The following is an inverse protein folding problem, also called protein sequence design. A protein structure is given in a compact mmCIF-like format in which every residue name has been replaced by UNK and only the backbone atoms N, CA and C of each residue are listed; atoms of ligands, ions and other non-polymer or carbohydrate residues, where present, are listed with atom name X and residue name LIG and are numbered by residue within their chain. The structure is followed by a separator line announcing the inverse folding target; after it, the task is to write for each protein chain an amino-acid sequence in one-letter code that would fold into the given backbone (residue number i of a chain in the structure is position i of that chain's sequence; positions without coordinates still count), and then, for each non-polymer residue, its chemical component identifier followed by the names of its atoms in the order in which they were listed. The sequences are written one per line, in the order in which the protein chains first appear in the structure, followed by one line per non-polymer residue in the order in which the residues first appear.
data_IF_344980404766
#
_entry.id   IF_344980404766
#
_cell.length_a   1.000
_cell.length_b   1.000
_cell.length_c   1.000
_cell.angle_alpha   90.00
_cell.angle_beta   90.00
_cell.angle_gamma   90.00
#
_symmetry.space_group_name_H-M   'P 1'
#
loop_
_entity.id
_entity.type
_entity.pdbx_description
1 polymer ?
#
# COMPACT_ATOMS: atom_id res chain seq x y z
N UNK A 1 35.09 -24.49 -8.05
CA UNK A 1 33.93 -23.78 -7.30
C UNK A 1 32.98 -24.59 -7.35
N UNK A 2 31.68 -24.44 -7.00
CA UNK A 2 30.33 -25.37 -6.81
C UNK A 2 29.32 -24.83 -8.05
N UNK A 3 28.66 -25.34 -8.48
CA UNK A 3 27.80 -24.50 -9.50
C UNK A 3 27.38 -23.65 -8.64
N UNK A 4 26.69 -23.06 -7.64
CA UNK A 4 25.72 -22.36 -6.24
C UNK A 4 26.55 -21.22 -7.01
N UNK A 5 27.84 -21.20 -6.48
CA UNK A 5 29.01 -19.85 -5.99
C UNK A 5 28.52 -19.03 -7.78
N UNK A 6 28.43 -19.66 -8.89
CA UNK A 6 28.77 -18.59 -9.61
C UNK A 6 27.21 -18.26 -10.44
N UNK A 7 26.39 -19.18 -9.78
CA UNK A 7 25.07 -18.85 -10.06
C UNK A 7 24.99 -17.49 -9.21
N UNK A 8 25.19 -17.01 -7.84
CA UNK A 8 25.46 -16.19 -7.09
C UNK A 8 26.21 -14.94 -7.99
N UNK A 9 27.32 -14.87 -8.24
CA UNK A 9 28.19 -14.04 -9.12
C UNK A 9 27.35 -13.55 -10.51
N UNK A 10 26.37 -14.57 -11.25
CA UNK A 10 25.79 -13.79 -12.03
C UNK A 10 24.66 -13.03 -11.60
N UNK A 11 24.06 -14.07 -10.72
CA UNK A 11 23.02 -12.72 -9.92
C UNK A 11 23.59 -11.59 -9.47
N UNK A 12 24.42 -11.13 -9.36
CA UNK A 12 24.84 -9.74 -8.45
C UNK A 12 25.19 -9.29 -9.75
N UNK A 13 25.87 -9.70 -10.77
CA UNK A 13 26.13 -8.88 -11.68
C UNK A 13 25.26 -8.72 -12.63
N UNK A 14 23.75 -9.70 -12.95
CA UNK A 14 22.43 -9.45 -13.55
C UNK A 14 21.65 -8.42 -12.98
N UNK A 15 21.39 -8.48 -11.40
CA UNK A 15 20.64 -7.95 -10.70
C UNK A 15 21.07 -6.59 -10.33
N UNK A 16 22.28 -5.65 -10.49
CA UNK A 16 23.04 -5.01 -10.66
C UNK A 16 23.34 -3.95 -11.44
N UNK A 17 23.39 -4.36 -12.66
CA UNK A 17 24.18 -3.65 -13.40
C UNK A 17 25.78 -3.39 -13.17
N UNK A 18 26.29 -3.95 -11.72
CA UNK A 18 27.50 -3.75 -11.19
C UNK A 18 28.17 -4.84 -11.37
N UNK A 19 29.49 -4.63 -11.46
CA UNK A 19 30.51 -5.66 -11.52
C UNK A 19 30.60 -6.20 -10.45
N UNK A 20 30.57 -7.67 -10.45
CA UNK A 20 30.15 -8.48 -9.23
C UNK A 20 31.72 -9.24 -8.34
N UNK A 21 32.21 -9.39 -7.55
CA UNK A 21 33.17 -10.29 -7.27
C UNK A 21 33.07 -10.81 -5.86
N UNK A 22 33.30 -12.00 -6.03
CA UNK A 22 33.15 -13.14 -4.88
C UNK A 22 34.50 -13.61 -4.59
N UNK A 23 34.73 -13.45 -3.17
CA UNK A 23 36.47 -14.19 -2.71
C UNK A 23 35.66 -14.62 -1.27
N UNK A 24 36.59 -16.55 -1.16
CA UNK A 24 36.36 -16.73 -0.19
C UNK A 24 37.41 -16.46 0.61
N UNK A 25 36.86 -16.12 1.81
CA UNK A 25 37.58 -15.31 3.39
C UNK A 25 38.64 -17.28 3.51
N UNK A 26 39.38 -16.67 3.73
CA UNK A 26 40.19 -17.95 4.24
C UNK A 26 41.21 -17.01 5.21
N UNK A 27 41.19 -17.63 6.83
CA UNK A 27 41.81 -17.31 7.71
C UNK A 27 42.08 -15.21 7.58
N UNK A 28 41.36 -14.83 7.14
CA UNK A 28 41.28 -13.19 7.14
C UNK A 28 41.82 -12.38 6.06
N UNK A 29 42.71 -13.09 4.78
CA UNK A 29 42.91 -12.54 3.84
C UNK A 29 42.48 -13.16 2.26
N UNK A 30 42.63 -12.52 1.64
CA UNK A 30 41.87 -12.24 0.13
C UNK A 30 42.69 -13.44 -0.72
N UNK A 31 41.78 -14.30 -1.23
CA UNK A 31 42.51 -15.08 -2.55
C UNK A 31 42.06 -14.68 -4.04
N UNK A 32 42.24 -14.40 -4.74
CA UNK A 32 42.36 -15.06 -6.32
C UNK A 32 41.90 -15.86 -6.99
N UNK A 33 40.86 -16.37 -7.89
CA UNK A 33 40.76 -17.34 -8.34
C UNK A 33 40.59 -17.23 -10.22
N UNK A 34 41.19 -17.62 -11.14
CA UNK A 34 41.11 -17.82 -12.13
C UNK A 34 40.28 -19.33 -12.83
N UNK A 35 39.22 -19.03 -14.03
CA UNK A 35 38.51 -19.33 -14.61
C UNK A 35 38.65 -20.59 -15.17
N UNK A 36 37.98 -21.48 -14.90
CA UNK A 36 37.53 -23.09 -15.62
C UNK A 36 35.52 -23.25 -15.52
N UNK A 37 35.58 -24.10 -16.89
CA UNK A 37 34.10 -24.60 -17.02
C UNK A 37 33.47 -25.68 -16.55
N UNK A 38 31.91 -25.41 -16.06
CA UNK A 38 31.35 -26.54 -15.18
C UNK A 38 30.91 -27.81 -16.01
N UNK A 39 30.76 -28.89 -15.50
CA UNK A 39 29.79 -30.09 -15.84
C UNK A 39 28.87 -30.24 -14.27
N UNK A 40 27.37 -30.31 -14.76
CA UNK A 40 26.37 -30.87 -14.11
C UNK A 40 26.16 -31.70 -13.32
N UNK A 41 26.07 -31.83 -11.96
CA UNK A 41 24.78 -32.66 -11.31
C UNK A 41 24.40 -32.14 -9.28
N UNK A 42 23.22 -32.40 -9.45
CA UNK A 42 22.94 -32.74 -7.92
C UNK A 42 22.68 -31.39 -6.96
N UNK A 43 21.24 -31.41 -6.97
CA UNK A 43 21.01 -29.90 -5.81
C UNK A 43 20.36 -31.00 -4.71
N UNK A 44 20.44 -30.68 -3.75
CA UNK A 44 19.42 -30.64 -2.04
C UNK A 44 19.35 -29.67 -1.63
N UNK A 45 18.68 -29.27 -0.25
CA UNK A 45 18.60 -28.32 0.04
C UNK A 45 19.63 -27.22 0.88
N UNK A 46 19.82 -25.68 0.72
CA UNK A 46 20.40 -24.82 1.56
C UNK A 46 19.93 -24.04 2.02
N UNK A 47 20.11 -23.43 3.16
CA UNK A 47 19.55 -22.28 3.85
C UNK A 47 21.02 -21.47 3.92
N UNK A 48 20.88 -20.56 3.64
CA UNK A 48 21.60 -19.28 3.42
C UNK A 48 21.22 -17.76 4.31
N UNK A 49 21.99 -17.36 5.76
CA UNK A 49 21.64 -16.27 6.08
C UNK A 49 22.91 -15.29 5.15
N UNK A 50 22.15 -13.82 4.38
CA UNK A 50 22.90 -13.38 4.00
C UNK A 50 22.56 -11.80 4.47
N UNK A 51 24.29 -11.36 5.14
CA UNK A 51 24.34 -10.48 5.62
C UNK A 51 24.98 -9.32 4.63
N UNK A 52 23.76 -8.30 4.05
CA UNK A 52 24.39 -6.64 3.38
C UNK A 52 24.61 -6.04 4.31
N UNK A 53 25.98 -5.02 4.18
CA UNK A 53 26.26 -3.83 4.65
C UNK A 53 26.42 -3.16 3.25
N UNK A 54 25.94 -1.88 3.27
CA UNK A 54 26.26 -0.90 2.42
C UNK A 54 27.55 -0.06 2.91
N UNK A 55 29.01 -0.07 2.08
CA UNK A 55 29.77 0.59 2.39
C UNK A 55 30.33 1.90 2.22
N UNK A 56 29.47 2.04 0.50
CA UNK A 56 30.03 3.75 0.20
C UNK A 56 28.88 3.40 -0.98
N UNK A 57 28.98 4.77 -1.66
CA UNK A 57 27.32 5.45 -2.64
C UNK A 57 27.83 4.27 -3.66
N UNK A 58 28.98 3.67 -3.96
CA UNK A 58 28.91 3.20 -5.00
C UNK A 58 29.36 1.45 -5.05
N UNK A 59 29.65 0.62 -4.03
CA UNK A 59 30.12 -0.20 -3.22
C UNK A 59 28.81 -0.88 -2.31
N UNK A 60 28.72 -1.63 -2.97
CA UNK A 60 27.40 -3.19 -1.81
C UNK A 60 28.61 -4.25 -1.14
N UNK A 61 28.64 -4.28 0.22
CA UNK A 61 29.41 -5.90 0.51
C UNK A 61 28.74 -6.62 1.03
N UNK A 62 28.44 -7.71 0.89
CA UNK A 62 27.82 -8.63 1.92
C UNK A 62 28.84 -10.09 2.57
N UNK A 63 28.47 -10.71 3.69
CA UNK A 63 29.17 -11.86 4.12
C UNK A 63 28.25 -12.86 4.43
N UNK A 64 28.69 -13.76 2.99
CA UNK A 64 27.59 -14.94 3.29
C UNK A 64 28.20 -15.88 3.70
N UNK A 65 27.43 -16.79 4.73
CA UNK A 65 27.80 -18.08 5.31
C UNK A 65 27.17 -19.24 4.03
N UNK A 66 27.88 -20.42 3.62
CA UNK A 66 27.74 -21.19 2.88
C UNK A 66 28.20 -22.67 3.08
N UNK A 67 28.18 -23.17 3.52
CA UNK A 67 28.53 -25.05 3.77
C UNK A 67 29.68 -24.64 5.25
N UNK A 68 29.42 -23.88 5.84
CA UNK A 68 30.39 -23.78 7.29
C UNK A 68 31.87 -22.55 6.83
N UNK A 69 31.69 -22.37 5.20
CA UNK A 69 32.67 -21.45 4.63
C UNK A 69 31.81 -19.39 4.81
N UNK A 70 32.45 -18.90 5.10
CA UNK A 70 32.34 -17.27 4.64
C UNK A 70 32.85 -17.01 3.26
N UNK A 71 32.06 -16.01 2.79
CA UNK A 71 32.08 -15.43 1.67
C UNK A 71 31.93 -14.07 2.01
N UNK A 72 32.71 -13.16 0.73
CA UNK A 72 32.75 -11.97 0.93
C UNK A 72 32.24 -11.76 -0.74
N UNK A 73 30.58 -11.10 -0.55
CA UNK A 73 30.64 -10.38 -2.14
C UNK A 73 30.89 -8.57 -1.93
N UNK A 74 31.09 -8.44 -3.22
CA UNK A 74 31.13 -6.81 -3.30
C UNK A 74 30.81 -6.89 -5.21
N UNK A 75 30.21 -5.81 -4.80
CA UNK A 75 29.80 -5.33 -6.00
C UNK A 75 29.99 -3.40 -6.08
N UNK A 76 30.64 -3.50 -7.01
CA UNK A 76 31.28 -2.16 -7.54
C UNK A 76 29.94 -1.39 -8.81
N UNK A 77 29.13 -0.50 -8.26
CA UNK A 77 28.39 0.40 -9.24
C UNK A 77 28.92 1.13 -9.97
N UNK A 78 29.14 1.70 -11.70
CA UNK A 78 29.29 2.09 -12.32
C UNK A 78 28.56 3.73 -12.67
N UNK A 79 28.96 4.84 -12.39
CA UNK A 79 28.66 6.31 -12.09
C UNK A 79 27.43 6.39 -12.84
N UNK A 80 27.14 5.39 -14.29
CA UNK A 80 25.79 5.80 -14.89
C UNK A 80 24.52 5.97 -14.36
N UNK A 81 24.48 5.20 -13.17
CA UNK A 81 22.91 5.33 -12.74
C UNK A 81 22.38 6.57 -12.75
N UNK A 82 21.00 7.18 -13.16
CA UNK A 82 20.85 8.65 -12.67
C UNK A 82 19.46 8.53 -11.88
N UNK A 83 19.65 9.34 -10.45
CA UNK A 83 18.02 9.26 -9.80
C UNK A 83 18.09 7.49 -9.30
N UNK A 84 16.30 7.43 -9.48
CA UNK A 84 16.24 6.57 -9.48
C UNK A 84 17.00 4.97 -9.39
N UNK A 85 17.43 5.14 -10.52
CA UNK A 85 17.78 3.77 -10.39
C UNK A 85 19.32 3.56 -9.59
N UNK A 86 19.62 4.62 -9.61
CA UNK A 86 20.70 3.99 -7.95
C UNK A 86 20.13 3.61 -6.46
N UNK A 87 18.80 3.74 -6.44
CA UNK A 87 17.90 3.65 -5.76
C UNK A 87 17.45 2.40 -5.54
N UNK A 88 16.86 1.72 -7.03
CA UNK A 88 16.67 0.15 -6.96
C UNK A 88 17.19 -0.70 -5.92
N UNK A 89 18.61 -0.82 -6.41
CA UNK A 89 19.25 -2.20 -5.49
C UNK A 89 19.67 -1.95 -4.20
N UNK A 90 19.05 -0.15 -3.50
CA UNK A 90 18.99 -0.48 -1.88
C UNK A 90 17.38 -0.65 -1.76
N UNK A 91 16.30 -0.19 -2.35
CA UNK A 91 14.83 -0.20 -2.29
C UNK A 91 13.80 -2.07 -2.42
N UNK A 92 15.14 -2.75 -2.75
CA UNK A 92 15.18 -4.30 -2.20
C UNK A 92 13.88 -4.27 -1.12
N UNK A 93 12.65 -4.97 -1.38
CA UNK A 93 11.93 -5.29 0.02
C UNK A 93 12.86 -6.32 1.22
N UNK A 94 12.66 -5.34 2.15
CA UNK A 94 13.76 -6.21 2.97
C UNK A 94 12.91 -7.27 4.04
N UNK A 95 11.33 -7.46 3.95
CA UNK A 95 10.92 -8.53 4.29
C UNK A 95 9.64 -8.43 3.85
N UNK A 96 9.24 -9.55 3.75
CA UNK A 96 7.33 -9.74 2.99
C UNK A 96 7.17 -11.01 4.11
N UNK A 97 6.16 -10.38 4.85
CA UNK A 97 5.36 -11.05 5.62
C UNK A 97 4.18 -11.62 5.26
N UNK A 98 3.95 -12.99 5.19
CA UNK A 98 2.79 -13.56 4.30
C UNK A 98 1.76 -14.37 5.48
N UNK A 99 0.75 -13.95 5.77
CA UNK A 99 0.01 -14.59 6.63
C UNK A 99 -1.11 -15.14 5.69
N UNK A 100 -1.55 -16.67 6.01
CA UNK A 100 -2.21 -16.97 5.70
C UNK A 100 -3.71 -17.49 6.72
N UNK A 101 -4.70 -17.54 6.13
CA UNK A 101 -5.66 -17.43 7.43
C UNK A 101 -6.08 -19.21 7.73
N UNK A 102 -5.74 -20.30 6.56
CA UNK A 102 -6.20 -21.37 6.70
C UNK A 102 -4.92 -22.30 6.42
N UNK A 103 -4.67 -22.57 7.70
CA UNK A 103 -3.99 -23.97 8.21
C UNK A 103 -5.07 -24.97 8.17
N UNK A 104 -5.20 -25.81 6.94
CA UNK A 104 -5.76 -26.88 6.86
C UNK A 104 -6.13 -27.54 5.63
N UNK A 105 -6.09 -26.85 4.42
CA UNK A 105 -6.16 -27.06 3.31
C UNK A 105 -5.12 -26.67 2.10
N UNK A 106 -4.22 -27.74 2.02
CA UNK A 106 -2.69 -27.63 1.44
C UNK A 106 -3.01 -27.30 0.18
N UNK A 107 -4.15 -26.93 -0.65
CA UNK A 107 -4.77 -27.01 -2.44
C UNK A 107 -5.30 -25.61 -2.52
N UNK A 108 -5.17 -24.20 -1.74
CA UNK A 108 -5.75 -23.38 -1.67
C UNK A 108 -5.23 -22.06 -1.75
N UNK A 109 -4.16 -22.08 -0.57
CA UNK A 109 -2.51 -20.94 -0.38
C UNK A 109 -2.20 -21.16 -1.27
N UNK A 110 -1.30 -19.78 -1.36
CA UNK A 110 0.14 -19.00 -2.07
C UNK A 110 1.26 -19.78 -1.08
N UNK A 111 2.03 -20.52 -1.87
CA UNK A 111 3.51 -20.57 -1.27
C UNK A 111 4.38 -19.15 -1.42
N UNK A 112 5.15 -19.53 -0.39
CA UNK A 112 6.60 -18.51 -0.41
C UNK A 112 7.14 -18.38 -1.99
N UNK A 113 6.93 -19.79 -2.42
CA UNK A 113 7.54 -19.61 -3.97
C UNK A 113 6.59 -18.86 -4.89
N UNK A 114 5.47 -19.10 -4.62
CA UNK A 114 4.12 -17.91 -5.61
C UNK A 114 4.17 -16.58 -5.19
N UNK A 115 4.52 -16.45 -4.10
CA UNK A 115 4.65 -14.77 -3.62
C UNK A 115 5.66 -14.16 -3.99
N UNK A 116 7.16 -15.30 -3.49
CA UNK A 116 8.80 -15.13 -5.11
C UNK A 116 8.64 -14.51 -5.47
N UNK A 117 8.24 -15.31 -7.17
CA UNK A 117 7.76 -15.62 -8.22
C UNK A 117 7.28 -14.07 -8.89
N UNK A 118 5.88 -14.00 -7.97
CA UNK A 118 5.09 -12.94 -8.20
C UNK A 118 5.43 -11.32 -7.75
N UNK A 119 5.87 -11.27 -6.44
CA UNK A 119 6.35 -10.23 -5.86
C UNK A 119 7.59 -9.64 -5.70
N UNK A 120 8.47 -10.96 -5.31
CA UNK A 120 9.78 -11.23 -4.65
C UNK A 120 10.65 -10.76 -5.52
N UNK A 121 10.35 -10.36 -7.01
CA UNK A 121 11.89 -10.32 -8.08
C UNK A 121 11.38 -8.37 -7.96
N UNK A 122 12.68 -7.64 -6.92
CA UNK A 122 12.61 -6.17 -6.70
C UNK A 122 12.46 -5.58 -8.71
N UNK A 123 13.34 -6.40 -8.94
CA UNK A 123 14.18 -5.31 -10.33
C UNK A 123 12.57 -5.34 -11.17
N UNK A 124 11.50 -6.70 -10.94
CA UNK A 124 10.46 -6.48 -11.72
C UNK A 124 8.81 -5.19 -11.21
N UNK A 125 9.68 -4.71 -9.72
CA UNK A 125 8.61 -4.02 -8.97
C UNK A 125 9.06 -2.58 -9.35
N UNK A 126 8.26 -1.84 -10.13
CA UNK A 126 7.90 -0.33 -10.42
C UNK A 126 8.05 0.04 -9.47
N UNK A 127 8.74 1.32 -8.50
CA UNK A 127 8.92 2.37 -7.49
C UNK A 127 7.91 3.56 -8.36
N UNK A 128 7.80 4.12 -7.06
CA UNK A 128 7.07 5.29 -7.49
C UNK A 128 7.29 6.48 -5.81
N UNK A 129 7.62 7.47 -6.29
CA UNK A 129 7.60 8.36 -5.11
C UNK A 129 6.10 8.38 -3.95
N UNK A 130 5.99 8.06 -3.14
CA UNK A 130 4.94 7.85 -1.66
C UNK A 130 4.16 9.62 -2.39
N UNK A 131 4.62 10.59 -2.10
CA UNK A 131 3.62 12.10 -2.57
C UNK A 131 3.36 12.06 -3.61
N UNK A 132 3.83 11.48 -4.72
CA UNK A 132 3.35 12.13 -6.04
C UNK A 132 2.37 10.98 -6.69
N UNK A 133 1.88 9.77 -6.08
CA UNK A 133 0.81 8.79 -6.47
C UNK A 133 -0.02 8.13 -5.50
N UNK A 134 -1.43 8.04 -5.59
CA UNK A 134 -2.36 7.89 -5.06
C UNK A 134 -2.52 6.52 -4.30
N UNK A 135 -3.31 6.19 -3.02
CA UNK A 135 -3.08 5.30 -2.78
C UNK A 135 -4.60 4.04 -3.32
N UNK A 136 -4.71 3.21 -3.94
CA UNK A 136 -5.66 2.79 -3.75
C UNK A 136 -6.25 1.97 -2.48
N UNK A 137 -7.72 1.36 -2.44
CA UNK A 137 -8.37 0.56 -1.07
C UNK A 137 -7.15 -0.77 -1.62
N UNK A 138 -7.33 -1.36 -0.44
CA UNK A 138 -6.62 -3.09 -0.41
C UNK A 138 -8.09 -3.87 -0.82
N UNK A 139 -7.96 -4.35 -1.62
CA UNK A 139 -8.74 -4.85 -2.58
C UNK A 139 -7.67 -5.75 -3.78
N UNK A 140 -8.27 -7.18 -3.54
CA UNK A 140 -7.50 -8.02 -4.95
C UNK A 140 -8.24 -7.99 -6.05
N UNK A 141 -9.55 -7.15 -6.45
CA UNK A 141 -9.83 -6.81 -7.36
C UNK A 141 -9.14 -5.82 -8.62
N UNK A 142 -7.80 -5.22 -7.33
CA UNK A 142 -7.05 -3.82 -8.47
C UNK A 142 -6.02 -4.12 -9.18
N UNK A 143 -6.38 -3.92 -10.70
CA UNK A 143 -5.42 -5.00 -11.93
C UNK A 143 -4.75 -3.72 -11.76
N UNK A 144 -4.36 -2.55 -11.22
CA UNK A 144 -3.26 -1.65 -11.90
C UNK A 144 -2.29 -2.06 -10.59
N UNK A 145 -0.94 -1.70 -10.94
CA UNK A 145 0.05 -1.72 -9.85
C UNK A 145 0.03 -0.35 -9.09
N UNK A 146 -0.41 -0.38 -7.63
CA UNK A 146 -0.51 0.80 -6.91
C UNK A 146 0.18 0.42 -5.70
N UNK A 147 0.35 1.14 -4.60
CA UNK A 147 0.48 1.90 -3.50
C UNK A 147 -0.99 1.65 -2.65
N UNK A 148 -0.84 0.66 -1.49
CA UNK A 148 -2.44 0.17 -1.13
C UNK A 148 -1.92 0.75 0.82
N UNK A 149 -3.48 1.46 1.14
CA UNK A 149 -3.30 1.43 2.60
C UNK A 149 -3.30 0.39 3.40
N UNK A 150 -2.64 0.88 4.99
CA UNK A 150 -2.71 -0.45 5.60
C UNK A 150 -3.80 -0.91 6.67
N UNK A 151 -4.25 -1.86 6.95
CA UNK A 151 -4.92 -1.91 7.89
C UNK A 151 -3.89 -1.85 9.27
N UNK A 152 -4.69 -0.60 10.68
CA UNK A 152 -4.72 -0.18 11.53
C UNK A 152 -5.26 -1.85 12.56
N UNK A 153 -4.26 -2.90 12.19
CA UNK A 153 -5.71 -3.90 13.48
C UNK A 153 -4.61 -3.22 14.58
N UNK A 154 -5.73 -3.26 15.81
CA UNK A 154 -5.15 -2.52 17.10
C UNK A 154 -4.16 -3.92 17.59
N UNK A 155 -3.21 -3.39 18.37
CA UNK A 155 -2.47 -3.43 18.53
C UNK A 155 -3.07 -3.94 19.96
N UNK A 156 -3.94 -4.23 20.39
CA UNK A 156 -4.53 -4.15 21.67
C UNK A 156 -5.24 -5.81 21.93
N UNK A 157 -4.76 -6.99 21.08
CA UNK A 157 -5.54 -8.23 21.57
C UNK A 157 -4.70 -9.42 21.31
N UNK A 158 -3.69 -9.77 22.85
CA UNK A 158 -3.45 -11.00 22.93
C UNK A 158 -4.29 -12.60 23.11
N UNK A 159 -5.38 -12.94 21.97
CA UNK A 159 -6.33 -13.83 22.85
C UNK A 159 -6.10 -15.21 20.98
N UNK A 160 -6.21 -15.73 21.72
CA UNK A 160 -5.94 -17.39 20.47
C UNK A 160 -6.80 -16.93 19.56
N UNK A 161 -6.04 -17.18 18.23
CA UNK A 161 -6.75 -17.50 17.00
C UNK A 161 -7.68 -18.61 16.45
N UNK A 162 -8.43 -19.08 17.84
CA UNK A 162 -9.12 -20.30 17.58
C UNK A 162 -10.68 -20.59 18.18
N UNK A 163 -11.17 -19.17 18.05
CA UNK A 163 -12.48 -18.49 18.18
C UNK A 163 -12.57 -17.19 17.34
N UNK A 164 -12.26 -16.72 16.56
CA UNK A 164 -12.76 -15.20 15.72
C UNK A 164 -12.44 -15.38 14.03
N UNK A 165 -12.44 -16.33 13.79
CA UNK A 165 -12.16 -17.06 12.31
C UNK A 165 -12.66 -16.43 10.87
N UNK A 166 -13.23 -14.87 11.49
CA UNK A 166 -13.72 -14.37 10.04
C UNK A 166 -14.02 -12.58 10.40
N UNK A 167 -14.40 -12.14 11.22
CA UNK A 167 -13.96 -10.83 11.91
C UNK A 167 -12.59 -10.08 11.64
N UNK A 168 -11.39 -10.05 12.11
CA UNK A 168 -10.22 -10.17 11.69
C UNK A 168 -9.84 -9.68 10.41
N UNK A 169 -10.10 -10.42 9.89
CA UNK A 169 -9.78 -10.76 8.39
C UNK A 169 -10.58 -9.09 7.39
N UNK A 170 -11.56 -9.21 8.21
CA UNK A 170 -12.02 -7.77 7.87
C UNK A 170 -11.78 -6.56 8.20
N UNK A 171 -11.32 -6.15 9.09
CA UNK A 171 -10.32 -5.24 9.58
C UNK A 171 -9.68 -5.10 8.76
N UNK A 172 -8.87 -5.90 7.82
CA UNK A 172 -7.49 -5.61 7.07
C UNK A 172 -7.40 -4.36 6.16
N UNK A 173 -9.41 -4.41 5.47
CA UNK A 173 -9.47 -3.56 4.07
C UNK A 173 -9.05 -2.26 4.69
N UNK A 174 -8.26 -1.47 3.51
CA UNK A 174 -8.82 -0.07 4.11
C UNK A 174 -8.96 0.81 2.86
N UNK A 175 -9.72 1.93 3.01
CA UNK A 175 -10.70 2.59 1.84
C UNK A 175 -9.60 3.43 0.98
N UNK A 176 -8.17 3.32 0.69
CA UNK A 176 -7.50 4.79 0.10
C UNK A 176 -7.54 5.45 0.50
N UNK A 177 -7.08 6.54 -0.83
CA UNK A 177 -7.11 7.81 0.06
C UNK A 177 -7.87 8.66 0.49
N UNK A 178 -9.44 8.10 -0.12
CA UNK A 178 -10.75 9.06 1.00
C UNK A 178 -11.18 8.17 2.46
N UNK A 179 -10.89 7.05 2.30
CA UNK A 179 -10.97 6.55 3.25
C UNK A 179 -9.52 6.52 4.69
N UNK A 180 -8.12 7.06 4.28
CA UNK A 180 -7.42 7.80 5.18
C UNK A 180 -7.81 9.38 5.29
N UNK A 181 -8.61 9.79 4.04
CA UNK A 181 -9.00 11.18 4.69
C UNK A 181 -10.59 10.64 5.50
N UNK A 182 -10.97 10.05 5.74
CA UNK A 182 -12.05 10.11 6.68
C UNK A 182 -11.38 9.86 8.03
N UNK A 183 -10.50 9.25 8.37
CA UNK A 183 -9.94 9.04 9.44
C UNK A 183 -9.39 10.36 10.33
N UNK A 184 -8.49 10.66 8.92
CA UNK A 184 -8.14 12.01 9.32
C UNK A 184 -8.82 12.97 10.01
N UNK A 185 -9.80 13.31 9.06
CA UNK A 185 -11.33 14.23 9.21
C UNK A 185 -11.64 13.85 10.85
N UNK A 186 -11.83 12.40 10.93
CA UNK A 186 -12.62 11.58 12.58
C UNK A 186 -11.42 12.43 13.93
N UNK A 187 -9.80 11.89 13.39
CA UNK A 187 -8.98 12.71 14.07
C UNK A 187 -9.40 14.49 14.85
N UNK A 188 -9.23 14.59 13.60
CA UNK A 188 -9.64 16.12 13.14
C UNK A 188 -11.10 17.13 14.42
N UNK A 189 -11.62 16.41 14.49
CA UNK A 189 -13.10 16.34 15.04
C UNK A 189 -12.91 15.77 16.52
N UNK A 190 -12.33 14.50 17.04
CA UNK A 190 -12.34 14.20 18.01
C UNK A 190 -11.58 15.04 19.31
N UNK A 191 -10.61 16.58 18.85
CA UNK A 191 -10.02 17.24 19.12
C UNK A 191 -10.55 18.68 19.27
N UNK A 192 -11.62 18.85 18.29
CA UNK A 192 -12.64 19.82 18.58
C UNK A 192 -14.01 19.48 20.08
N UNK A 193 -13.63 20.07 20.69
CA UNK A 193 -14.37 19.67 21.88
C UNK A 193 -15.73 20.67 21.97
N UNK A 194 -15.92 21.35 21.53
CA UNK A 194 -17.34 21.77 21.38
C UNK A 194 -18.66 21.45 20.50
N UNK A 195 -17.84 20.51 19.28
CA UNK A 195 -18.35 19.72 18.26
C UNK A 195 -18.28 18.33 18.23
N UNK A 196 -19.74 17.41 18.00
CA UNK A 196 -20.06 16.45 17.71
C UNK A 196 -20.15 15.63 16.82
N UNK A 197 -20.29 16.35 15.44
CA UNK A 197 -20.37 16.21 14.20
C UNK A 197 -19.77 16.69 13.10
N UNK A 198 -19.40 17.00 11.98
CA UNK A 198 -19.29 17.30 10.52
C UNK A 198 -20.32 17.36 9.60
N UNK A 199 -20.70 18.76 9.64
CA UNK A 199 -21.88 18.24 8.73
C UNK A 199 -21.30 18.62 7.19
N UNK A 200 -22.39 17.83 6.37
CA UNK A 200 -22.02 17.69 4.76
C UNK A 200 -21.17 18.29 3.98
N UNK A 201 -22.01 20.00 4.58
CA UNK A 201 -21.01 21.24 4.02
C UNK A 201 -19.30 21.26 4.27
N UNK A 202 -19.46 20.76 5.33
CA UNK A 202 -17.94 21.28 6.19
C UNK A 202 -17.37 19.69 5.55
N UNK A 203 -17.61 18.55 5.66
CA UNK A 203 -16.95 17.40 4.45
C UNK A 203 -16.57 17.86 3.22
N UNK A 204 -17.53 18.28 2.25
CA UNK A 204 -17.67 19.00 1.08
C UNK A 204 -16.46 20.13 0.86
N UNK A 205 -16.16 21.05 1.82
CA UNK A 205 -15.18 21.95 2.03
C UNK A 205 -13.85 21.11 2.35
N UNK A 206 -13.72 20.51 3.31
CA UNK A 206 -12.34 19.84 4.16
C UNK A 206 -11.82 19.06 2.80
N UNK A 207 -12.72 18.51 1.97
CA UNK A 207 -12.37 17.57 1.18
C UNK A 207 -11.92 18.07 -0.01
N UNK A 208 -12.94 18.92 -0.57
CA UNK A 208 -12.06 19.87 -1.62
C UNK A 208 -10.76 20.44 -1.67
N UNK A 209 -10.67 21.33 -0.38
CA UNK A 209 -9.87 21.77 -0.15
C UNK A 209 -8.41 20.95 0.22
N UNK A 210 -8.66 19.99 0.39
CA UNK A 210 -7.67 18.92 0.52
C UNK A 210 -6.93 18.49 -0.65
N UNK A 211 -7.79 18.43 -1.63
CA UNK A 211 -7.28 17.69 -2.98
C UNK A 211 -6.80 19.18 -3.30
N UNK A 212 -7.16 20.17 -3.75
CA UNK A 212 -6.49 21.48 -3.90
C UNK A 212 -5.01 21.29 -2.94
N UNK A 213 -5.26 21.44 -2.15
CA UNK A 213 -3.77 21.03 -1.79
C UNK A 213 -2.69 20.66 -1.74
N UNK A 214 -3.13 19.36 -2.03
CA UNK A 214 -2.47 18.18 -2.64
C UNK A 214 -2.18 18.29 -4.39
N UNK A 215 -3.23 19.34 -5.16
CA UNK A 215 -2.80 19.38 -6.43
C UNK A 215 -2.12 20.10 -6.29
N UNK A 216 -1.91 21.73 -5.77
CA UNK A 216 -0.66 22.35 -6.18
C UNK A 216 0.41 21.66 -5.35
N UNK A 217 0.80 20.82 -4.92
CA UNK A 217 2.16 20.40 -4.73
C UNK A 217 2.88 19.53 -5.37
N UNK A 218 1.57 18.40 -5.59
CA UNK A 218 1.75 17.49 -6.73
C UNK A 218 0.80 17.20 -7.68
N UNK A 219 0.88 18.28 -8.95
CA UNK A 219 0.02 18.44 -9.72
C UNK A 219 -0.39 16.81 -10.69
N UNK A 220 0.22 16.00 -10.37
CA UNK A 220 0.38 14.42 -11.52
C UNK A 220 -0.72 13.70 -10.58
N UNK A 221 -0.45 13.95 -9.14
CA UNK A 221 -1.03 12.99 -8.44
C UNK A 221 -2.77 13.15 -8.38
N UNK A 222 -3.44 11.81 -8.24
CA UNK A 222 -4.99 11.94 -8.73
C UNK A 222 -5.33 11.16 -6.57
N UNK A 223 -6.60 11.83 -6.45
CA UNK A 223 -7.39 11.65 -5.27
C UNK A 223 -8.37 10.51 -5.24
N UNK A 224 -8.10 9.02 -4.47
CA UNK A 224 -8.59 8.09 -5.07
C UNK A 224 -9.99 7.52 -4.43
N UNK A 225 -11.03 6.57 -4.75
CA UNK A 225 -11.55 5.93 -4.29
C UNK A 225 -12.41 4.63 -5.12
N UNK A 226 -12.86 4.01 -4.69
CA UNK A 226 -12.95 2.57 -5.41
C UNK A 226 -14.37 2.52 -4.61
N UNK A 227 -15.35 1.46 -5.78
CA UNK A 227 -16.94 0.97 -5.36
C UNK A 227 -16.44 -0.30 -6.24
N UNK A 228 -17.89 -1.15 -6.21
CA UNK A 228 -17.68 -2.32 -7.16
C UNK A 228 -18.94 -2.37 -7.63
N UNK A 229 -18.89 -3.45 -8.82
CA UNK A 229 -19.81 -3.85 -10.37
C UNK A 229 -21.36 -4.05 -8.89
N UNK A 230 -21.19 -4.84 -7.88
CA UNK A 230 -22.49 -5.54 -6.66
C UNK A 230 -23.44 -4.54 -6.54
N UNK A 231 -22.06 -3.49 -5.59
CA UNK A 231 -23.29 -2.04 -5.35
C UNK A 231 -23.72 -0.98 -6.56
N UNK A 232 -22.96 -1.12 -7.19
CA UNK A 232 -23.62 0.24 -8.40
C UNK A 232 -24.95 -1.16 -9.29
N UNK A 233 -24.99 -2.27 -8.99
CA UNK A 233 -26.13 -2.79 -9.90
C UNK A 233 -27.34 -2.83 -8.54
N UNK A 234 -26.81 -2.66 -7.23
CA UNK A 234 -27.75 -2.57 -6.00
C UNK A 234 -28.41 -0.87 -6.16
N UNK A 235 -27.32 0.06 -6.37
CA UNK A 235 -28.41 1.31 -6.94
C UNK A 235 -29.06 1.27 -7.72
N UNK A 236 -29.00 0.52 -9.34
CA UNK A 236 -29.63 0.77 -9.96
C UNK A 236 -31.50 0.24 -9.70
N UNK A 237 -30.92 -1.28 -8.72
CA UNK A 237 -32.49 -1.63 -8.58
C UNK A 237 -32.99 -0.52 -7.49
N UNK A 238 -32.49 -0.34 -6.12
CA UNK A 238 -33.40 1.10 -5.55
C UNK A 238 -33.74 1.91 -6.14
N UNK A 239 -32.91 2.77 -7.71
CA UNK A 239 -33.23 3.84 -8.07
C UNK A 239 -34.23 3.65 -9.19
N UNK A 240 -34.85 2.23 -9.20
CA UNK A 240 -35.72 1.85 -10.26
C UNK A 240 -34.98 1.87 -11.78
N UNK A 241 -33.77 2.00 -12.15
CA UNK A 241 -33.13 2.97 -13.27
C UNK A 241 -32.00 1.83 -13.89
N UNK A 242 -32.20 0.97 -15.04
CA UNK A 242 -31.25 -0.06 -15.36
C UNK A 242 -29.93 1.16 -16.34
N UNK A 243 -30.02 2.62 -16.52
CA UNK A 243 -29.54 3.23 -17.00
C UNK A 243 -28.46 4.51 -16.01
N UNK A 244 -28.41 4.66 -14.83
CA UNK A 244 -28.03 4.92 -13.62
C UNK A 244 -26.23 4.68 -14.23
N UNK A 245 -25.78 5.55 -14.51
CA UNK A 245 -24.47 6.02 -14.65
C UNK A 245 -24.14 6.44 -13.27
N UNK A 246 -23.25 6.21 -12.42
CA UNK A 246 -22.81 6.23 -10.96
C UNK A 246 -21.78 7.30 -11.21
N UNK A 247 -20.59 7.49 -12.36
CA UNK A 247 -20.24 8.60 -13.05
C UNK A 247 -20.07 9.70 -13.01
N UNK A 248 -21.04 9.87 -14.19
CA UNK A 248 -21.69 10.89 -15.01
C UNK A 248 -23.58 10.66 -14.47
N UNK A 249 -24.04 10.73 -13.59
CA UNK A 249 -25.49 10.74 -13.52
C UNK A 249 -25.90 12.42 -14.42
N UNK A 250 -26.88 12.21 -14.50
CA UNK A 250 -28.25 12.96 -14.88
C UNK A 250 -28.47 13.83 -13.90
N UNK A 251 -29.04 15.48 -14.04
CA UNK A 251 -29.06 16.08 -13.20
C UNK A 251 -30.20 15.99 -12.29
N UNK A 252 -31.23 15.34 -12.77
CA UNK A 252 -32.85 15.06 -11.91
C UNK A 252 -32.67 14.03 -11.03
N UNK A 253 -31.21 12.97 -11.26
CA UNK A 253 -31.09 12.08 -10.24
C UNK A 253 -29.87 11.98 -9.35
N UNK A 254 -29.39 13.55 -9.52
CA UNK A 254 -28.14 13.25 -7.93
C UNK A 254 -28.81 13.16 -6.73
N UNK A 255 -29.84 14.32 -6.96
CA UNK A 255 -30.22 14.58 -5.40
C UNK A 255 -30.24 13.04 -4.94
N UNK A 256 -31.30 12.24 -5.88
CA UNK A 256 -31.80 11.18 -4.89
C UNK A 256 -30.38 9.76 -5.25
N UNK A 257 -29.45 10.05 -6.04
CA UNK A 257 -28.25 9.33 -5.90
C UNK A 257 -27.61 9.56 -4.87
N UNK A 258 -27.20 11.08 -4.42
CA UNK A 258 -26.58 11.34 -3.13
C UNK A 258 -27.02 10.41 -1.94
N UNK A 259 -28.76 10.90 -1.80
CA UNK A 259 -29.43 9.98 -0.76
C UNK A 259 -29.06 8.44 -0.33
N UNK A 260 -28.68 7.59 -1.67
CA UNK A 260 -28.78 6.30 -1.89
C UNK A 260 -27.13 5.76 -1.79
N UNK A 261 -26.09 6.54 -1.75
CA UNK A 261 -24.61 6.31 -1.63
C UNK A 261 -24.18 6.28 -0.57
N UNK A 262 -24.88 6.75 0.64
CA UNK A 262 -24.27 6.84 2.06
C UNK A 262 -24.72 5.36 2.54
N UNK A 263 -25.88 4.79 1.87
CA UNK A 263 -26.20 3.37 2.35
C UNK A 263 -25.29 2.27 2.32
N UNK A 264 -24.62 1.64 4.01
CA UNK A 264 -23.75 0.39 3.73
C UNK A 264 -23.92 -0.25 2.24
N UNK A 265 -25.48 -0.82 1.94
CA UNK A 265 -25.18 -1.66 1.03
C UNK A 265 -25.10 -1.23 -0.21
N UNK A 266 -24.80 -0.14 -0.28
CA UNK A 266 -24.81 0.74 -1.46
C UNK A 266 -22.88 1.19 -1.50
N UNK A 267 -22.30 1.00 -1.08
CA UNK A 267 -21.22 0.92 -0.45
C UNK A 267 -19.97 -0.13 -1.09
N UNK A 268 -19.48 -0.58 -2.18
CA UNK A 268 -18.75 -1.49 -2.84
C UNK A 268 -17.13 -1.49 -2.30
N UNK A 269 -16.96 -0.39 -1.52
CA UNK A 269 -15.36 -0.64 -0.75
C UNK A 269 -15.96 -1.10 0.58
N UNK A 270 -15.25 -2.16 1.10
CA UNK A 270 -15.88 -3.22 1.72
C UNK A 270 -15.20 -2.16 3.40
N UNK A 271 -13.86 -1.39 3.44
CA UNK A 271 -13.70 -0.39 4.76
C UNK A 271 -15.10 0.42 4.93
N UNK A 272 -15.19 0.98 3.68
CA UNK A 272 -16.21 2.09 4.08
C UNK A 272 -17.80 1.49 4.07
N UNK A 273 -17.91 0.42 3.88
CA UNK A 273 -19.23 -0.71 4.29
C UNK A 273 -19.11 -0.77 5.95
N UNK A 274 -17.67 -1.50 6.50
CA UNK A 274 -17.39 -1.70 7.25
C UNK A 274 -17.33 -0.69 8.48
N UNK A 275 -16.78 0.47 8.14
CA UNK A 275 -16.67 2.23 8.81
C UNK A 275 -18.44 2.33 8.89
N UNK A 276 -19.13 2.21 8.22
CA UNK A 276 -20.78 2.41 8.83
C UNK A 276 -21.01 1.52 9.04
N UNK A 277 -21.09 0.52 8.60
CA UNK A 277 -22.04 -0.96 9.42
C UNK A 277 -21.20 -0.95 11.23
N UNK A 278 -20.12 -0.68 11.46
CA UNK A 278 -19.22 -0.35 12.55
C UNK A 278 -18.24 0.18 13.22
N UNK A 279 -18.72 1.45 13.03
CA UNK A 279 -18.11 3.16 13.41
C UNK A 279 -16.90 2.39 14.85
N UNK A 280 -17.61 1.94 15.41
CA UNK A 280 -16.36 1.89 16.92
C UNK A 280 -15.56 1.11 16.84
N UNK A 281 -15.16 0.28 15.79
CA UNK A 281 -14.09 0.02 15.26
C UNK A 281 -13.01 0.36 14.73
N UNK A 282 -13.67 1.80 14.33
CA UNK A 282 -12.67 2.77 13.63
C UNK A 282 -12.82 4.39 14.76
N UNK A 283 -13.35 3.87 15.20
CA UNK A 283 -12.92 5.65 16.54
C UNK A 283 -14.62 6.22 15.71
N UNK A 284 -15.33 6.02 15.26
CA UNK A 284 -16.07 6.77 14.82
C UNK A 284 -17.66 7.03 15.73
N UNK A 285 -17.10 6.83 16.55
CA UNK A 285 -18.80 6.97 17.54
C UNK A 285 -18.94 8.04 17.87
N UNK A 286 -18.48 9.02 17.54
CA UNK A 286 -18.82 10.78 17.48
C UNK A 286 -19.10 11.36 16.51
N UNK A 287 -19.39 10.55 15.44
CA UNK A 287 -19.54 10.96 13.65
C UNK A 287 -19.56 9.29 12.70
N UNK A 288 -20.72 8.95 13.48
CA UNK A 288 -21.00 7.31 12.47
C UNK A 288 -21.38 7.88 11.08
N UNK A 289 -21.68 8.78 10.62
CA UNK A 289 -21.69 9.24 9.15
C UNK A 289 -21.02 10.10 8.45
N UNK A 290 -20.00 9.77 9.29
CA UNK A 290 -19.11 10.36 8.77
C UNK A 290 -18.25 9.88 7.36
N UNK A 291 -18.15 8.47 7.15
CA UNK A 291 -17.96 8.00 6.01
C UNK A 291 -18.39 8.18 4.71
N UNK A 292 -20.16 7.67 5.09
CA UNK A 292 -21.33 8.32 4.28
C UNK A 292 -21.34 10.16 3.66
N UNK A 293 -20.91 10.77 4.32
CA UNK A 293 -20.61 12.04 4.49
C UNK A 293 -19.70 12.19 3.30
N UNK A 294 -18.42 11.77 3.03
CA UNK A 294 -17.35 11.77 2.45
C UNK A 294 -17.33 10.89 1.44
N UNK A 295 -17.99 9.91 1.06
CA UNK A 295 -18.57 9.00 -0.34
C UNK A 295 -19.21 10.41 -1.37
N UNK A 296 -20.37 10.77 -0.60
CA UNK A 296 -20.64 12.01 -1.31
C UNK A 296 -20.49 13.01 -1.49
N UNK A 297 -19.34 13.29 -0.39
CA UNK A 297 -18.25 14.38 -1.03
C UNK A 297 -17.71 14.61 -2.22
N UNK A 298 -17.01 13.08 -2.48
CA UNK A 298 -16.45 13.07 -2.96
C UNK A 298 -17.09 13.12 -5.15
N UNK A 299 -17.96 12.40 -4.67
CA UNK A 299 -19.17 12.07 -5.61
C UNK A 299 -19.50 13.24 -6.24
N UNK A 300 -20.14 14.14 -5.55
CA UNK A 300 -20.06 15.65 -5.56
C UNK A 300 -19.39 16.34 -6.69
N UNK A 301 -17.95 16.15 -5.87
CA UNK A 301 -16.99 17.07 -6.80
C UNK A 301 -16.50 16.06 -8.11
N UNK A 302 -17.01 14.60 -7.85
CA UNK A 302 -16.39 14.17 -9.40
C UNK A 302 -17.82 14.70 -10.64
N UNK A 303 -18.72 14.91 -10.38
CA UNK A 303 -20.12 14.88 -11.01
C UNK A 303 -19.78 16.55 -11.08
N UNK A 304 -19.08 17.44 -10.63
CA UNK A 304 -19.28 19.08 -10.79
C UNK A 304 -17.84 18.99 -11.69
N UNK A 305 -18.52 19.09 -12.96
CA UNK A 305 -18.13 19.70 -14.29
C UNK A 305 -17.25 21.14 -14.59
N UNK A 306 -17.85 21.85 -13.67
CA UNK A 306 -17.41 22.82 -13.82
C UNK A 306 -15.79 23.14 -12.63
N UNK A 307 -15.81 22.28 -11.80
CA UNK A 307 -14.59 22.51 -11.00
C UNK A 307 -12.92 21.88 -11.43
N UNK A 308 -12.13 22.25 -11.59
CA UNK A 308 -10.88 21.97 -11.95
C UNK A 308 -10.33 20.97 -11.05
N UNK A 309 -10.58 20.59 -10.17
CA UNK A 309 -10.43 19.57 -8.98
C UNK A 309 -11.51 17.71 -9.87
N UNK A 310 -12.08 18.05 -10.43
CA UNK A 310 -12.75 16.99 -11.00
C UNK A 310 -11.62 16.14 -11.52
N UNK A 311 -10.84 16.59 -12.43
CA UNK A 311 -9.63 15.84 -12.52
C UNK A 311 -8.62 15.23 -12.28
N UNK A 312 -8.37 15.61 -10.84
CA UNK A 312 -8.01 15.01 -9.98
C UNK A 312 -8.48 13.66 -9.29
N UNK A 313 -9.94 13.36 -9.59
CA UNK A 313 -10.38 12.71 -9.01
C UNK A 313 -10.09 10.87 -9.82
N UNK A 314 -10.18 9.96 -9.20
CA UNK A 314 -10.27 8.58 -9.52
C UNK A 314 -11.03 7.78 -8.65
N UNK A 315 -12.12 7.53 -9.54
CA UNK A 315 -13.13 6.32 -9.10
C UNK A 315 -12.71 5.01 -9.91
N UNK A 316 -12.24 4.10 -9.38
CA UNK A 316 -12.33 2.53 -9.91
C UNK A 316 -13.53 1.86 -9.53
N UNK A 317 -14.40 1.44 -10.33
CA UNK A 317 -15.05 0.57 -10.29
C UNK A 317 -15.05 -0.79 -10.65
N UNK A 318 -14.50 -1.64 -9.36
CA UNK A 318 -14.41 -3.01 -9.24
C UNK A 318 -14.77 -4.36 -9.66
N UNK A 319 -14.54 -5.01 -10.65
CA UNK A 319 -15.46 -5.89 -11.05
C UNK A 319 -15.34 -7.57 -10.69
N UNK A 320 -16.06 -8.00 -10.15
CA UNK A 320 -16.48 -9.34 -10.04
C UNK A 320 -16.18 -9.63 -8.21
N UNK A 321 -15.84 -10.92 -7.64
CA UNK A 321 -15.78 -11.26 -6.32
C UNK A 321 -14.15 -10.91 -5.87
N UNK A 322 -14.21 -11.03 -4.14
CA UNK A 322 -12.88 -10.68 -3.88
C UNK A 322 -13.03 -12.32 -3.27
N UNK A 323 -11.59 -12.58 -3.36
CA UNK A 323 -11.01 -14.29 -3.02
C UNK A 323 -9.57 -14.03 -2.57
N UNK A 324 -8.81 -12.91 -1.95
CA UNK A 324 -7.65 -13.22 -1.69
C UNK A 324 -6.89 -14.13 -1.13
N UNK A 325 -5.69 -14.69 -1.70
CA UNK A 325 -4.81 -16.32 -1.07
C UNK A 325 -3.90 -15.69 -0.26
N UNK A 326 -3.65 -14.71 -0.42
CA UNK A 326 -2.77 -14.10 0.88
C UNK A 326 -2.75 -13.02 1.57
N UNK A 327 -2.38 -12.20 2.45
CA UNK A 327 -2.17 -10.79 2.66
C UNK A 327 -0.28 -10.44 2.86
N UNK A 328 0.02 -9.46 2.38
CA UNK A 328 1.46 -9.42 2.09
C UNK A 328 1.33 -7.83 2.73
N UNK A 329 2.52 -7.98 4.38
CA UNK A 329 3.39 -6.91 3.92
C UNK A 329 4.09 -6.43 3.20
N UNK A 330 4.62 -4.95 2.64
CA UNK A 330 5.44 -4.79 2.12
C UNK A 330 6.34 -4.32 2.89
N UNK A 331 7.42 -4.33 3.27
CA UNK A 331 8.58 -3.27 3.63
C UNK A 331 9.48 -2.78 3.24
N UNK A 332 10.11 -1.41 2.96
CA UNK A 332 11.13 -0.98 2.23
C UNK A 332 12.30 -0.59 3.38
N UNK A 333 13.44 -0.43 2.87
CA UNK A 333 14.84 -0.67 3.38
C UNK A 333 15.07 0.84 4.06
N UNK A 334 15.31 1.17 5.07
CA UNK A 334 15.64 2.70 5.65
C UNK A 334 15.93 3.84 4.62
N UNK A 335 16.63 3.36 3.52
CA UNK A 335 17.15 4.47 2.78
C UNK A 335 15.98 4.77 1.59
N UNK A 336 15.42 3.69 1.77
CA UNK A 336 13.79 4.29 0.69
C UNK A 336 12.65 4.55 1.83
N UNK A 337 12.71 4.63 2.78
CA UNK A 337 11.81 5.08 3.34
C UNK A 337 11.88 6.62 3.74
N UNK A 338 13.70 6.53 3.77
CA UNK A 338 14.18 8.26 3.95
C UNK A 338 13.92 8.93 2.54
N UNK A 339 14.19 8.10 1.43
CA UNK A 339 13.52 8.84 -0.23
C UNK A 339 12.54 9.25 -0.25
N UNK A 340 11.67 8.67 0.16
CA UNK A 340 10.10 8.95 -0.09
C UNK A 340 9.56 7.57 -1.29
N UNK A 341 10.35 6.99 -0.92
CA UNK A 341 9.97 5.59 -2.03
C UNK A 341 9.39 4.60 -1.71
N UNK A 342 8.29 3.87 -2.65
CA UNK A 342 7.85 2.38 -2.45
C UNK A 342 7.59 1.83 -3.71
N UNK A 343 7.41 0.58 -3.62
CA UNK A 343 7.10 -0.29 -4.82
C UNK A 343 6.02 -0.38 -5.23
N UNK A 344 5.33 -0.38 -6.01
CA UNK A 344 3.38 -0.45 -6.89
C UNK A 344 4.24 -2.12 -6.99
N UNK A 345 2.54 -2.98 -6.34
CA UNK A 345 2.34 -3.87 -6.65
C UNK A 345 1.35 -4.23 -7.01
N UNK A 346 0.86 -5.04 -7.89
CA UNK A 346 -0.47 -5.14 -8.62
C UNK A 346 -1.10 -6.56 -7.88
N UNK A 347 -2.48 -6.38 -7.11
CA UNK A 347 -2.81 -7.25 -5.99
C UNK A 347 -3.54 -8.84 -6.98
N UNK A 348 -3.98 -8.65 -8.44
CA UNK A 348 -4.53 -9.54 -9.05
C UNK A 348 -3.60 -9.63 -10.18
N UNK A 349 -3.44 -10.86 -10.32
CA UNK A 349 -2.94 -11.89 -11.79
C UNK A 349 -3.44 -12.75 -12.33
N UNK A 350 -2.98 -13.12 -13.49
CA UNK A 350 -3.78 -14.41 -13.98
C UNK A 350 -3.55 -16.00 -13.01
N UNK A 351 -2.97 -15.51 -12.11
CA UNK A 351 -2.27 -16.80 -11.18
C UNK A 351 -2.60 -16.96 -9.71
N UNK A 352 -2.74 -15.49 -9.01
CA UNK A 352 -2.94 -15.34 -7.91
C UNK A 352 -3.86 -13.52 -7.73
N UNK A 353 -4.81 -14.22 -6.65
CA UNK A 353 -5.03 -12.54 -5.98
C UNK A 353 -4.64 -12.20 -4.02
N UNK A 354 -4.04 -11.39 -4.22
CA UNK A 354 -3.47 -11.26 -2.73
C UNK A 354 -3.88 -9.42 -2.60
N UNK A 355 -4.32 -9.53 -1.10
CA UNK A 355 -4.02 -8.14 -0.10
C UNK A 355 -2.65 -8.02 0.18
N UNK A 356 -2.41 -6.51 -0.28
CA UNK A 356 -1.44 -6.11 -0.23
C UNK A 356 -1.41 -4.43 0.52
N UNK A 357 -0.44 -4.94 1.52
CA UNK A 357 -0.34 -3.66 2.41
C UNK A 357 1.38 -2.71 2.94
N UNK A 358 1.22 -1.59 2.36
CA UNK A 358 2.27 -0.96 2.39
C UNK A 358 2.33 0.26 3.46
N UNK A 359 2.99 -0.45 4.68
CA UNK A 359 2.63 0.56 6.30
C UNK A 359 3.60 1.33 6.07
N UNK A 360 4.85 1.75 5.24
CA UNK A 360 5.86 2.28 5.87
C UNK A 360 5.51 3.80 4.65
N UNK A 361 4.57 3.32 3.54
CA UNK A 361 4.25 4.32 2.53
C UNK A 361 2.97 5.45 3.28
N UNK A 362 2.22 5.00 4.10
CA UNK A 362 0.91 5.43 4.54
C UNK A 362 1.62 6.40 5.77
N UNK A 363 2.42 6.03 6.49
CA UNK A 363 2.75 6.70 7.98
C UNK A 363 3.33 8.31 6.98
N UNK A 364 3.61 8.38 5.88
CA UNK A 364 4.04 9.24 5.08
C UNK A 364 2.97 10.25 4.55
N UNK A 365 1.44 9.60 4.19
CA UNK A 365 0.68 9.79 3.57
C UNK A 365 -0.40 10.46 5.21
N UNK A 366 -0.59 9.72 5.73
CA UNK A 366 -0.62 9.94 7.34
C UNK A 366 -0.24 11.43 7.86
N UNK A 367 0.78 11.48 7.54
CA UNK A 367 1.63 12.35 8.08
C UNK A 367 1.53 13.83 7.23
N UNK A 368 1.25 13.79 5.94
CA UNK A 368 0.72 14.92 4.97
C UNK A 368 -1.04 15.47 5.33
N UNK A 369 -1.68 14.34 5.32
CA UNK A 369 -2.92 14.95 6.02
C UNK A 369 -3.67 15.49 7.15
N UNK A 370 -2.22 14.92 8.56
CA UNK A 370 -1.92 15.32 9.76
C UNK A 370 -1.75 16.81 9.30
N UNK A 371 -0.75 17.43 8.91
CA UNK A 371 -0.15 18.65 8.86
C UNK A 371 -1.27 19.26 7.99
N UNK A 372 -1.59 18.64 7.18
CA UNK A 372 -2.98 19.89 6.99
C UNK A 372 -4.36 20.23 7.62
N UNK A 373 -5.04 19.02 8.45
CA UNK A 373 -5.45 19.50 8.63
C UNK A 373 -5.27 20.04 10.45
N UNK A 374 -3.66 19.95 10.87
CA UNK A 374 -3.35 21.20 11.91
C UNK A 374 -3.54 22.55 11.44
N UNK A 375 -2.90 22.41 9.89
CA UNK A 375 -2.71 23.62 9.16
C UNK A 375 -4.33 24.53 9.22
N UNK A 376 -5.09 23.84 9.14
CA UNK A 376 -6.87 24.68 9.27
C UNK A 376 -7.07 24.77 10.57
N UNK A 377 -6.25 24.48 11.58
CA UNK A 377 -6.54 25.07 13.03
C UNK A 377 -6.12 26.06 13.80
N UNK A 378 -4.78 26.55 12.78
CA UNK A 378 -4.08 28.12 13.44
C UNK A 378 -5.06 29.16 13.21
N UNK A 379 -6.09 28.76 12.65
CA UNK A 379 -7.04 30.12 12.68
C UNK A 379 -8.20 30.02 13.78
N UNK A 380 -8.15 29.30 14.88
CA UNK A 380 -9.21 29.14 15.70
C UNK A 380 -8.47 28.36 17.39
N UNK A 381 -7.21 28.16 17.19
CA UNK A 381 -6.38 27.71 18.62
C UNK A 381 -5.85 26.59 18.74
N UNK A 382 -4.47 26.55 19.11
CA UNK A 382 -3.37 25.34 18.36
C UNK A 382 -3.21 24.13 19.57
N UNK A 383 -3.05 22.91 18.65
CA UNK A 383 -2.41 21.45 19.09
C UNK A 383 -1.43 21.19 18.43
N UNK A 384 -0.31 20.80 19.25
CA UNK A 384 1.11 20.31 18.16
C UNK A 384 0.69 19.68 17.40
N UNK A 385 1.74 19.50 15.88
CA UNK A 385 1.96 18.31 15.10
C UNK A 385 2.39 17.12 15.44
N UNK A 386 3.00 17.17 16.49
CA UNK A 386 3.24 15.63 17.38
C UNK A 386 2.02 15.08 17.91
N UNK A 387 1.06 15.67 18.46
CA UNK A 387 0.25 15.35 18.84
C UNK A 387 -1.39 14.23 18.10
N UNK A 388 -1.02 15.09 16.59
CA UNK A 388 -1.81 14.75 15.26
C UNK A 388 -1.19 13.09 15.15
N UNK A 389 0.39 12.96 14.90
CA UNK A 389 0.74 12.04 14.64
C UNK A 389 0.66 11.10 15.35
N UNK A 390 0.62 11.10 16.90
CA UNK A 390 0.47 9.74 17.85
C UNK A 390 -0.92 9.81 17.87
N UNK A 391 -2.09 10.12 17.06
CA UNK A 391 -3.58 9.35 16.92
C UNK A 391 -3.43 9.38 15.42
N UNK A 392 -2.54 8.85 14.62
CA UNK A 392 -2.83 8.67 13.38
C UNK A 392 -1.77 7.36 13.73
N UNK A 393 -1.27 6.93 14.54
CA UNK A 393 0.05 6.33 14.38
C UNK A 393 -1.23 5.11 15.07
#
# INVERSE_FOLDING_TARGET
MHPSVWLLGCALTVLLGCDASISRLIGGRQARSGGLQPDATTTTGFSSLLEVHQNTTNEISGVLDLNSHKYRASCVCGDGLTGFEKLAPTCNPSKVNLRQDRTGSAKTGLTIADVSKQYGQPLDATFTHVESHHFSSLDDRVTEPSIFTPSEAPDTLTHPLSSMDAMHAHIDEAGGDLGEFVLAANNHLLKQTDKSSLSQAEVDEYLRDYIAHVADREPTRLFYHSTDDAAVEHIKRVLVSESVDITEPSDNIREELTGVLADPLNMGDVHFRLMTQHPKWFHLEKDPELPGKAVVAFFKLLWDKTNPLRDKLKLDILAGHTNPKAFIEVSVSEACQTAGVAPMLTPRSSVTTALISHLSAVAERRREMADYFASRRTHSGAVGKEELLSAIQ
#
